data_IF_938350393099
#
_entry.id   IF_938350393099
#
_cell.length_a   1.000
_cell.length_b   1.000
_cell.length_c   1.000
_cell.angle_alpha   90.00
_cell.angle_beta   90.00
_cell.angle_gamma   90.00
#
_symmetry.space_group_name_H-M   'P 1'
#
loop_
_entity.id
_entity.type
_entity.pdbx_description
1 polymer ?
#
# COMPACT_ATOMS: atom_id res chain seq x y z
N UNK A 1 -6.00 2.42 28.10
CA UNK A 1 -6.72 2.59 26.75
C UNK A 1 -7.62 2.19 26.17
N UNK A 2 -7.91 0.96 25.58
CA UNK A 2 -9.33 0.42 25.54
C UNK A 2 -10.45 1.15 26.22
N UNK A 3 -10.63 1.58 27.57
CA UNK A 3 -11.70 2.19 28.09
C UNK A 3 -11.52 3.96 28.06
N UNK A 4 -10.55 4.33 27.65
CA UNK A 4 -9.81 5.68 27.84
C UNK A 4 -10.50 6.01 25.98
N UNK A 5 -10.44 5.02 25.13
CA UNK A 5 -11.13 5.09 23.83
C UNK A 5 -12.59 4.62 23.68
N UNK A 6 -12.76 4.17 24.31
CA UNK A 6 -14.59 4.17 24.00
C UNK A 6 -14.99 5.14 24.85
N UNK A 7 -14.84 6.15 25.84
CA UNK A 7 -14.87 7.16 26.04
C UNK A 7 -14.61 8.16 25.14
N UNK A 8 -13.68 8.07 24.54
CA UNK A 8 -13.28 9.22 23.76
C UNK A 8 -14.08 8.95 22.20
N UNK A 9 -14.61 7.95 21.69
CA UNK A 9 -15.90 7.45 21.13
C UNK A 9 -16.94 8.32 21.15
N UNK A 10 -17.78 8.12 22.77
CA UNK A 10 -19.00 8.36 22.75
C UNK A 10 -18.79 9.86 22.90
N UNK A 11 -17.90 10.49 23.41
CA UNK A 11 -17.63 11.93 23.29
C UNK A 11 -17.74 12.35 22.15
N UNK A 12 -16.94 12.15 21.39
CA UNK A 12 -16.89 12.80 19.85
C UNK A 12 -18.50 12.45 19.28
N UNK A 13 -18.82 10.79 19.02
CA UNK A 13 -20.00 10.94 19.13
C UNK A 13 -21.33 11.76 19.71
N UNK A 14 -21.09 11.62 20.60
CA UNK A 14 -22.07 12.62 21.27
C UNK A 14 -22.38 13.78 21.44
N UNK A 15 -21.10 14.61 20.96
CA UNK A 15 -21.01 15.77 20.16
C UNK A 15 -21.32 16.02 18.60
N UNK A 16 -21.19 15.34 17.93
CA UNK A 16 -21.31 14.84 16.43
C UNK A 16 -22.24 14.59 15.77
N UNK A 17 -23.32 13.66 16.72
CA UNK A 17 -24.52 13.43 16.33
C UNK A 17 -26.01 14.02 16.01
N UNK A 18 -25.76 15.32 16.49
CA UNK A 18 -26.89 16.05 16.54
C UNK A 18 -25.90 17.70 15.18
N UNK A 19 -25.04 17.22 15.02
CA UNK A 19 -24.53 18.78 14.10
C UNK A 19 -25.11 18.52 12.63
N UNK A 20 -24.54 19.50 11.78
CA UNK A 20 -24.99 19.96 10.79
C UNK A 20 -23.99 19.23 9.63
N UNK A 21 -24.32 18.92 8.52
CA UNK A 21 -23.59 18.78 7.38
C UNK A 21 -22.04 19.44 6.69
N UNK A 22 -22.65 21.18 7.37
CA UNK A 22 -21.36 22.09 7.27
C UNK A 22 -20.44 21.67 8.18
N UNK A 23 -21.17 21.29 9.45
CA UNK A 23 -19.87 21.29 10.54
C UNK A 23 -19.21 19.88 10.89
N UNK A 24 -20.04 19.04 10.37
CA UNK A 24 -19.28 17.52 9.82
C UNK A 24 -18.23 18.14 8.69
N UNK A 25 -18.17 18.35 7.43
CA UNK A 25 -17.96 18.69 6.59
C UNK A 25 -16.19 19.30 7.45
N UNK A 26 -16.75 20.41 8.48
CA UNK A 26 -15.64 21.21 8.67
C UNK A 26 -15.18 20.29 9.29
N UNK A 27 -15.45 19.51 10.50
CA UNK A 27 -14.23 18.74 11.02
C UNK A 27 -13.61 17.90 10.65
N UNK A 28 -13.97 17.24 9.53
CA UNK A 28 -13.16 16.39 8.47
C UNK A 28 -12.21 16.69 7.75
N UNK A 29 -12.64 18.16 7.37
CA UNK A 29 -11.45 18.91 6.43
C UNK A 29 -10.55 19.00 7.47
N UNK A 30 -10.44 19.57 8.86
CA UNK A 30 -9.45 20.05 10.28
C UNK A 30 -8.92 18.46 9.83
N UNK A 31 -9.10 17.58 10.34
CA UNK A 31 -8.76 16.21 10.50
C UNK A 31 -7.76 15.77 9.61
N UNK A 32 -8.28 15.52 8.59
CA UNK A 32 -7.22 15.48 6.99
C UNK A 32 -6.00 16.28 7.08
N UNK A 33 -6.31 17.76 7.35
CA UNK A 33 -5.26 18.23 7.57
C UNK A 33 -4.09 18.01 8.31
N UNK A 34 -4.51 17.68 9.74
CA UNK A 34 -3.58 17.54 10.55
C UNK A 34 -3.15 15.66 10.68
N UNK A 35 -4.10 15.28 9.94
CA UNK A 35 -3.63 13.45 10.07
C UNK A 35 -2.63 14.00 8.35
N UNK A 36 -2.53 14.70 7.45
CA UNK A 36 -1.33 14.84 6.38
C UNK A 36 -0.34 15.24 7.04
N UNK A 37 -0.14 16.08 8.34
CA UNK A 37 0.90 17.11 9.06
C UNK A 37 1.38 15.73 9.58
N UNK A 38 0.79 14.89 10.66
CA UNK A 38 1.13 13.70 11.35
C UNK A 38 1.96 12.72 10.53
N UNK A 39 1.92 12.48 9.33
CA UNK A 39 2.15 11.18 8.61
C UNK A 39 3.73 12.00 7.83
N UNK A 40 3.08 13.23 7.76
CA UNK A 40 4.41 14.14 6.86
C UNK A 40 5.76 13.65 7.92
N UNK A 41 5.57 13.99 9.15
CA UNK A 41 6.18 14.51 10.34
C UNK A 41 6.86 12.76 10.58
N UNK A 42 6.10 11.75 10.58
CA UNK A 42 6.33 10.44 10.50
C UNK A 42 7.42 10.02 9.68
N UNK A 43 7.04 10.30 8.37
CA UNK A 43 7.84 9.87 7.45
C UNK A 43 9.26 10.60 7.35
N UNK A 44 9.77 11.39 7.71
CA UNK A 44 10.63 12.43 8.09
C UNK A 44 11.73 11.92 9.11
N UNK A 45 11.01 10.97 9.97
CA UNK A 45 11.85 10.02 11.52
C UNK A 45 12.19 8.66 10.64
N UNK A 46 11.68 7.82 9.71
CA UNK A 46 11.72 7.12 9.57
C UNK A 46 12.79 6.81 8.67
N UNK A 47 13.50 5.77 8.31
CA UNK A 47 14.73 5.56 7.58
C UNK A 47 14.55 4.56 6.72
N UNK A 48 13.48 3.08 7.41
CA UNK A 48 13.06 1.92 6.32
C UNK A 48 12.41 2.37 5.10
N UNK A 49 12.83 2.47 3.50
CA UNK A 49 12.37 2.81 2.56
C UNK A 49 10.47 2.71 2.50
N UNK A 50 10.55 1.34 2.80
CA UNK A 50 8.74 0.61 2.91
C UNK A 50 8.43 1.58 3.85
N UNK A 51 8.37 1.63 4.76
CA UNK A 51 7.62 2.31 6.46
C UNK A 51 7.66 4.01 5.66
N UNK A 52 9.05 4.30 5.49
CA UNK A 52 8.90 5.96 4.64
C UNK A 52 8.11 6.50 3.86
N UNK A 53 7.75 5.03 2.37
CA UNK A 53 6.84 5.79 1.38
C UNK A 53 5.79 5.60 1.93
N UNK A 54 5.04 4.28 2.94
CA UNK A 54 3.75 4.46 3.64
C UNK A 54 3.64 5.61 4.24
N UNK A 55 4.03 6.28 5.19
CA UNK A 55 3.77 7.40 5.58
C UNK A 55 3.90 9.16 4.93
N UNK A 56 4.49 8.78 4.13
CA UNK A 56 4.70 9.80 2.67
C UNK A 56 3.26 9.95 2.05
N UNK A 57 2.98 8.35 1.75
CA UNK A 57 1.49 7.84 1.17
C UNK A 57 0.29 8.41 1.58
N UNK A 58 0.22 8.23 2.65
CA UNK A 58 -0.90 8.46 3.84
C UNK A 58 -1.26 9.86 3.92
N UNK A 59 0.40 10.86 4.09
CA UNK A 59 0.33 12.16 4.24
C UNK A 59 -0.11 12.92 2.46
N UNK A 60 0.26 12.25 1.70
CA UNK A 60 -0.34 12.51 0.40
C UNK A 60 -1.69 12.53 0.14
N UNK A 61 -2.54 11.35 0.45
CA UNK A 61 -3.90 10.70 -0.03
C UNK A 61 -4.82 11.86 1.09
N UNK A 62 -4.38 11.96 2.47
CA UNK A 62 -5.01 12.84 3.56
C UNK A 62 -5.62 14.44 3.02
N UNK A 63 -4.07 14.70 2.45
CA UNK A 63 -4.19 16.03 1.57
C UNK A 63 -5.36 15.64 0.28
N UNK A 64 -5.35 15.34 -0.62
CA UNK A 64 -6.04 14.87 -1.42
C UNK A 64 -7.80 14.61 -1.19
N UNK A 65 -8.12 13.76 0.26
CA UNK A 65 -9.21 14.12 0.71
C UNK A 65 -9.48 15.52 1.56
N UNK A 66 -8.52 15.99 2.06
CA UNK A 66 -8.68 17.41 2.41
C UNK A 66 -9.16 18.72 1.20
N UNK A 67 -8.62 18.79 0.44
CA UNK A 67 -9.30 18.93 -1.01
C UNK A 67 -10.74 18.68 -1.49
N UNK A 68 -10.78 17.77 -1.73
CA UNK A 68 -11.98 16.85 -2.00
C UNK A 68 -13.18 17.27 -1.29
N UNK A 69 -13.08 17.43 0.04
CA UNK A 69 -13.92 17.64 1.21
C UNK A 69 -14.25 19.11 1.39
N UNK A 70 -13.04 20.27 0.64
CA UNK A 70 -13.11 21.34 0.51
C UNK A 70 -13.93 21.99 -0.56
N UNK A 71 -13.60 21.19 -1.73
CA UNK A 71 -14.49 21.10 -2.78
C UNK A 71 -15.89 20.78 -2.90
N UNK A 72 -16.28 19.96 -1.87
CA UNK A 72 -17.70 19.35 -1.97
C UNK A 72 -18.15 20.27 -0.84
N UNK A 73 -17.66 21.28 0.14
CA UNK A 73 -18.13 22.13 1.41
C UNK A 73 -18.21 23.15 0.35
N UNK A 74 -17.12 23.51 -0.58
CA UNK A 74 -17.65 25.23 -1.31
C UNK A 74 -18.86 24.88 -2.38
N UNK A 75 -19.10 23.79 -2.83
CA UNK A 75 -20.17 23.17 -3.49
C UNK A 75 -21.71 23.22 -2.67
N UNK A 76 -21.64 23.16 -1.67
CA UNK A 76 -23.00 22.91 -1.09
C UNK A 76 -23.04 24.09 0.07
N UNK A 77 -22.18 25.08 0.59
CA UNK A 77 -22.28 25.80 0.99
C UNK A 77 -21.57 27.14 0.36
N UNK A 78 -21.98 27.95 -0.59
CA UNK A 78 -21.25 28.85 -1.22
C UNK A 78 -20.91 30.00 -0.90
N UNK A 79 -19.95 30.96 -0.82
CA UNK A 79 -19.54 32.03 0.20
C UNK A 79 -19.17 31.59 1.52
N UNK A 80 -19.38 30.81 2.09
CA UNK A 80 -18.75 30.39 3.59
C UNK A 80 -17.54 29.67 3.52
N UNK A 81 -17.10 29.63 4.57
CA UNK A 81 -15.80 28.84 4.77
C UNK A 81 -16.20 27.61 5.76
N UNK A 82 -15.23 26.72 5.90
CA UNK A 82 -14.91 25.70 6.80
C UNK A 82 -15.04 26.17 8.37
N UNK A 83 -15.39 25.76 8.92
CA UNK A 83 -14.86 26.93 10.76
C UNK A 83 -14.79 25.09 11.78
N UNK A 84 -13.94 25.67 12.57
CA UNK A 84 -13.20 24.64 13.70
C UNK A 84 -14.29 24.28 14.80
N UNK A 85 -14.34 23.01 14.66
CA UNK A 85 -15.58 22.49 15.92
C UNK A 85 -14.92 22.23 16.97
N UNK A 86 -15.70 22.46 18.04
CA UNK A 86 -15.14 22.25 19.30
C UNK A 86 -15.66 20.78 19.70
N UNK A 87 -14.63 19.62 19.04
CA UNK A 87 -14.82 18.40 19.04
C UNK A 87 -12.84 18.18 18.77
N UNK A 88 -13.09 16.94 20.11
CA UNK A 88 -11.81 16.30 20.03
C UNK A 88 -11.40 15.59 18.53
N UNK A 89 -10.44 15.65 18.02
CA UNK A 89 -9.79 14.88 16.51
C UNK A 89 -10.47 13.58 16.93
N UNK A 90 -10.72 12.74 15.43
CA UNK A 90 -10.91 11.78 15.31
C UNK A 90 -9.59 10.48 15.64
N UNK A 91 -8.52 11.10 15.09
CA UNK A 91 -7.45 10.70 14.84
C UNK A 91 -6.76 10.22 16.64
N UNK A 92 -5.99 9.79 17.06
CA UNK A 92 -4.94 10.05 18.25
C UNK A 92 -3.59 10.48 17.42
N UNK A 93 -3.55 11.52 18.18
CA UNK A 93 -1.92 12.60 18.15
C UNK A 93 -1.39 12.55 19.01
N UNK A 94 0.24 12.55 19.62
CA UNK A 94 0.64 11.01 18.82
C UNK A 94 1.66 10.50 20.76
N UNK A 95 1.54 9.24 20.77
CA UNK A 95 3.33 8.66 20.78
C UNK A 95 4.07 8.42 19.98
N UNK A 96 5.43 9.06 19.53
CA UNK A 96 6.26 8.92 18.61
C UNK A 96 6.85 8.28 19.35
N UNK A 97 7.42 6.90 18.50
CA UNK A 97 8.94 5.97 18.43
C UNK A 97 9.64 6.72 18.06
N UNK A 98 10.67 6.22 18.31
CA UNK A 98 12.26 6.92 17.90
C UNK A 98 12.84 6.33 16.55
N UNK A 99 11.69 5.06 16.44
CA UNK A 99 11.90 4.53 14.75
C UNK A 99 14.03 4.01 14.43
N UNK A 100 14.07 3.18 16.23
CA UNK A 100 15.71 3.04 15.87
C UNK A 100 15.92 1.66 15.50
N UNK A 101 14.80 0.89 16.02
CA UNK A 101 14.57 -0.87 16.09
C UNK A 101 13.25 -1.00 15.35
N UNK A 102 13.80 -2.66 14.87
CA UNK A 102 12.68 -3.05 14.51
C UNK A 102 11.02 -3.46 15.09
N UNK A 103 11.13 -3.07 16.54
CA UNK A 103 10.85 -3.04 17.76
C UNK A 103 9.96 -1.52 17.73
N UNK A 104 10.85 -1.05 17.35
CA UNK A 104 9.86 0.68 17.49
C UNK A 104 9.26 1.03 16.26
N UNK A 105 9.55 0.24 14.90
CA UNK A 105 8.04 0.43 13.61
C UNK A 105 7.38 -0.42 14.19
N UNK A 106 7.17 -1.61 14.70
CA UNK A 106 6.08 -2.24 14.92
C UNK A 106 4.98 -1.81 15.95
N UNK A 107 5.89 -1.18 16.61
CA UNK A 107 5.14 -0.58 17.32
C UNK A 107 4.45 1.16 16.81
N UNK A 108 4.95 2.29 16.15
CA UNK A 108 4.46 2.74 15.65
C UNK A 108 3.53 2.24 14.69
N UNK A 109 4.16 1.82 13.72
CA UNK A 109 2.48 0.55 12.95
C UNK A 109 1.61 0.17 13.53
N UNK A 110 1.86 -0.22 14.43
CA UNK A 110 0.13 -0.43 15.54
C UNK A 110 -0.34 0.04 15.81
N UNK A 111 0.49 1.56 16.78
CA UNK A 111 -0.20 2.49 16.99
C UNK A 111 -0.99 3.41 15.95
N UNK A 112 -0.66 3.45 14.24
CA UNK A 112 -1.24 4.10 13.23
C UNK A 112 -2.14 2.98 12.86
N UNK A 113 -2.21 2.05 12.93
CA UNK A 113 -3.18 0.49 12.52
C UNK A 113 -4.66 1.33 13.95
N UNK A 114 -4.21 1.29 15.12
CA UNK A 114 -4.37 1.50 16.04
C UNK A 114 -5.79 2.93 16.19
N UNK A 115 -5.12 3.80 15.40
CA UNK A 115 -5.63 5.67 14.84
C UNK A 115 -6.68 4.54 14.07
N UNK A 116 -6.41 4.31 12.91
CA UNK A 116 -7.45 4.60 12.09
C UNK A 116 -8.51 3.44 11.86
N UNK A 117 -8.64 2.29 13.06
CA UNK A 117 -10.01 1.56 13.27
C UNK A 117 -10.53 2.45 14.44
N UNK A 118 -9.84 3.46 15.03
CA UNK A 118 -10.19 4.29 16.00
C UNK A 118 -11.36 5.13 15.33
N UNK A 119 -10.76 6.09 14.44
CA UNK A 119 -11.20 7.09 13.40
C UNK A 119 -12.36 6.20 12.88
N UNK A 120 -12.24 4.86 12.54
CA UNK A 120 -13.35 3.93 11.44
C UNK A 120 -14.52 3.84 12.41
N UNK A 121 -14.51 3.29 13.80
CA UNK A 121 -15.68 2.60 14.77
C UNK A 121 -15.94 3.95 14.62
N UNK A 122 -15.56 5.27 15.12
CA UNK A 122 -16.27 6.49 15.21
C UNK A 122 -17.04 6.97 14.54
N UNK A 123 -16.68 6.75 12.93
CA UNK A 123 -17.76 7.37 12.14
C UNK A 123 -18.78 6.42 11.55
N UNK A 124 -18.25 5.28 11.84
CA UNK A 124 -19.52 3.77 12.02
C UNK A 124 -20.40 4.30 13.01
N UNK A 125 -20.00 4.34 13.98
CA UNK A 125 -21.05 5.23 14.77
C UNK A 125 -21.72 6.25 14.82
N UNK A 126 -21.13 7.56 14.40
CA UNK A 126 -21.57 8.45 14.28
C UNK A 126 -22.86 8.24 12.88
N UNK A 127 -22.37 6.81 12.10
CA UNK A 127 -23.26 7.02 10.67
C UNK A 127 -24.77 6.72 11.09
N UNK A 128 -24.57 5.33 12.07
CA UNK A 128 -25.57 4.54 13.06
C UNK A 128 -26.52 5.90 13.93
N UNK A 129 -25.90 6.61 14.22
CA UNK A 129 -26.60 7.29 14.99
C UNK A 129 -27.42 8.38 15.00
N UNK A 130 -26.64 9.38 14.16
CA UNK A 130 -26.89 10.40 12.98
C UNK A 130 -28.00 10.87 13.23
N UNK A 131 -29.03 11.89 13.79
CA UNK A 131 -30.39 12.13 12.76
C UNK A 131 -30.31 12.65 11.76
N UNK A 132 -29.14 13.37 10.70
CA UNK A 132 -29.37 13.74 9.59
C UNK A 132 -28.83 13.37 8.55
N UNK A 133 -29.54 12.70 7.51
CA UNK A 133 -29.39 11.57 6.45
C UNK A 133 -27.93 12.00 5.48
N UNK A 134 -27.93 13.25 5.78
CA UNK A 134 -26.40 13.51 4.68
C UNK A 134 -25.07 13.56 5.60
N UNK A 135 -25.55 13.76 7.40
CA UNK A 135 -24.27 12.82 7.89
C UNK A 135 -23.81 11.91 8.24
N UNK A 136 -24.81 11.26 7.51
CA UNK A 136 -24.59 9.21 7.78
C UNK A 136 -24.11 9.03 6.58
N UNK A 137 -24.33 9.57 5.33
CA UNK A 137 -23.32 9.44 4.50
C UNK A 137 -22.53 10.00 4.56
N UNK A 138 -22.33 10.97 4.63
CA UNK A 138 -20.56 11.66 5.17
C UNK A 138 -19.59 10.97 6.08
N UNK A 139 -20.28 10.22 7.36
CA UNK A 139 -19.32 9.14 8.12
C UNK A 139 -19.21 7.96 7.36
N UNK A 140 -20.18 7.56 6.82
CA UNK A 140 -19.83 6.47 5.91
C UNK A 140 -18.51 6.34 5.04
N UNK A 141 -18.96 7.38 4.34
CA UNK A 141 -17.33 7.52 3.19
C UNK A 141 -16.22 7.84 4.37
N UNK A 142 -15.92 8.71 5.10
CA UNK A 142 -15.12 8.94 6.25
C UNK A 142 -14.71 7.25 6.68
N UNK A 143 -15.39 6.27 7.16
CA UNK A 143 -15.14 5.20 7.87
C UNK A 143 -14.73 4.19 6.63
N UNK A 144 -15.13 4.51 5.34
CA UNK A 144 -14.39 3.54 3.98
C UNK A 144 -12.98 4.17 3.55
N UNK A 145 -12.69 5.47 4.04
CA UNK A 145 -11.25 6.06 3.91
C UNK A 145 -10.65 5.10 5.05
N UNK A 146 -10.91 5.67 6.30
CA UNK A 146 -10.27 4.95 7.33
C UNK A 146 -9.62 3.60 7.63
N UNK A 147 -10.77 2.66 6.63
CA UNK A 147 -10.37 1.84 6.73
C UNK A 147 -9.41 1.44 5.45
N UNK A 148 -9.56 1.82 4.27
CA UNK A 148 -8.14 1.79 3.18
C UNK A 148 -7.11 1.87 3.93
N UNK A 149 -6.86 3.01 5.13
CA UNK A 149 -5.61 3.70 5.39
C UNK A 149 -5.04 2.58 6.48
N UNK A 150 -5.55 1.97 7.05
CA UNK A 150 -5.91 0.62 7.89
C UNK A 150 -5.10 -0.86 7.14
N UNK A 151 -5.65 -1.01 6.14
CA UNK A 151 -5.38 -1.79 5.28
C UNK A 151 -4.09 -1.91 5.22
N UNK A 152 -3.56 -0.60 4.22
CA UNK A 152 -2.48 0.15 4.15
C UNK A 152 -1.31 -0.19 4.75
N UNK A 153 -1.28 0.71 6.09
CA UNK A 153 -0.98 0.17 7.53
C UNK A 153 -0.51 -0.94 7.51
N UNK A 154 -1.35 -2.13 7.70
CA UNK A 154 -1.55 -3.51 8.23
C UNK A 154 -0.49 -3.64 6.82
N UNK A 155 -0.51 -4.20 5.42
CA UNK A 155 0.49 -4.62 4.75
C UNK A 155 1.65 -4.34 5.03
N UNK A 156 2.54 -3.03 5.51
CA UNK A 156 3.67 -2.71 6.18
C UNK A 156 4.11 -3.13 7.47
N UNK A 157 3.09 -3.06 8.22
CA UNK A 157 3.43 -4.12 9.49
C UNK A 157 3.44 -5.76 9.50
N UNK A 158 3.13 -6.48 8.49
CA UNK A 158 2.89 -7.43 7.97
C UNK A 158 4.38 -7.96 7.71
N UNK A 159 4.85 -6.95 6.88
CA UNK A 159 6.14 -6.82 5.76
C UNK A 159 7.06 -7.45 6.87
N UNK A 160 7.54 -6.12 7.74
CA UNK A 160 7.56 -5.72 9.15
C UNK A 160 8.08 -7.01 9.94
N UNK A 161 7.07 -7.03 10.73
CA UNK A 161 6.51 -8.45 11.10
C UNK A 161 7.06 -10.11 10.67
N UNK A 162 6.78 -9.88 9.60
CA UNK A 162 7.54 -11.47 9.08
C UNK A 162 8.99 -11.72 9.22
N UNK A 163 9.72 -10.22 8.33
CA UNK A 163 10.99 -10.17 8.73
C UNK A 163 11.53 -10.25 10.28
N UNK A 164 11.03 -9.43 11.10
CA UNK A 164 11.51 -9.78 12.36
C UNK A 164 11.15 -11.01 13.12
N UNK A 165 9.86 -11.91 12.34
CA UNK A 165 9.30 -13.15 12.85
C UNK A 165 10.55 -14.10 11.89
N UNK A 166 11.16 -14.11 11.20
CA UNK A 166 11.78 -14.83 10.22
C UNK A 166 13.55 -14.39 10.60
N UNK A 167 13.44 -13.79 11.68
CA UNK A 167 15.10 -13.20 12.28
C UNK A 167 15.94 -12.48 10.53
N UNK A 168 15.15 -12.35 9.67
CA UNK A 168 15.65 -11.84 8.16
C UNK A 168 15.76 -11.01 8.39
N UNK A 169 16.17 -10.24 7.09
CA UNK A 169 16.74 -8.98 6.77
C UNK A 169 16.40 -8.86 5.01
N UNK A 170 15.61 -8.41 4.56
CA UNK A 170 15.69 -7.86 3.11
C UNK A 170 16.65 -8.54 2.46
N UNK A 171 17.74 -7.87 2.89
CA UNK A 171 19.38 -7.72 2.27
C UNK A 171 19.52 -9.37 2.26
N UNK A 172 19.27 -10.05 3.03
CA UNK A 172 19.07 -11.68 3.43
C UNK A 172 19.04 -12.80 2.40
N UNK A 173 17.81 -11.89 1.61
CA UNK A 173 17.08 -12.98 0.81
C UNK A 173 18.08 -13.29 -0.37
N UNK A 174 18.16 -14.55 0.03
CA UNK A 174 18.86 -15.31 -1.51
C UNK A 174 18.54 -15.09 -2.17
N UNK A 175 19.12 -15.48 -3.57
CA UNK A 175 18.66 -15.83 -4.93
C UNK A 175 17.89 -16.31 -5.21
N UNK A 176 16.39 -16.56 -5.73
CA UNK A 176 15.53 -17.18 -6.21
C UNK A 176 14.22 -17.08 -6.63
N UNK A 177 12.86 -17.58 -6.70
CA UNK A 177 11.63 -17.41 -6.57
C UNK A 177 10.73 -17.23 -5.75
N UNK A 178 9.81 -16.02 -5.13
CA UNK A 178 9.34 -15.66 -4.36
C UNK A 178 8.15 -15.73 -4.36
N UNK A 179 6.74 -16.00 -3.87
CA UNK A 179 5.21 -15.89 -4.00
C UNK A 179 5.08 -15.23 -2.80
N UNK A 180 4.65 -13.74 -3.18
CA UNK A 180 3.32 -12.73 -2.17
C UNK A 180 2.30 -12.67 -2.35
N UNK A 181 1.43 -13.24 -1.20
CA UNK A 181 0.31 -13.46 -1.15
C UNK A 181 -0.97 -12.37 -1.00
N UNK A 182 -0.47 -11.43 -0.48
CA UNK A 182 -0.80 -9.92 -0.75
C UNK A 182 -0.39 -8.80 -1.37
N UNK A 183 -1.07 -8.07 -2.41
CA UNK A 183 -0.30 -7.59 -3.35
C UNK A 183 0.06 -5.70 -3.31
N UNK A 184 -0.27 -5.25 -1.55
CA UNK A 184 0.58 -4.15 -0.89
C UNK A 184 1.51 -4.72 0.09
N UNK A 185 1.41 -5.94 0.35
CA UNK A 185 3.29 -6.39 0.80
C UNK A 185 4.18 -6.11 0.01
N UNK A 186 3.55 -6.62 -1.27
CA UNK A 186 4.79 -6.77 -2.34
C UNK A 186 5.06 -5.44 -2.53
N UNK A 187 4.05 -4.52 -3.15
CA UNK A 187 4.48 -3.32 -3.19
C UNK A 187 5.75 -2.67 -2.61
N UNK A 188 5.53 -2.73 -1.08
CA UNK A 188 6.38 -2.14 0.05
C UNK A 188 7.63 -2.67 -0.07
N UNK A 189 7.76 -4.30 0.19
CA UNK A 189 8.75 -5.16 -0.30
C UNK A 189 10.07 -4.72 -0.89
N UNK A 190 9.31 -4.50 -2.71
CA UNK A 190 9.93 -3.54 -3.25
C UNK A 190 11.11 -2.94 -3.31
N UNK A 191 10.52 -1.64 -2.10
CA UNK A 191 11.13 -0.84 -1.81
C UNK A 191 12.71 -0.76 -0.85
N UNK A 192 12.11 -1.56 -0.09
CA UNK A 192 13.09 -2.07 0.77
C UNK A 192 14.16 -3.40 -0.43
N UNK A 193 14.13 -3.37 -1.20
CA UNK A 193 14.86 -4.26 -2.07
C UNK A 193 15.50 -3.03 -3.26
N UNK A 194 15.31 -1.99 -3.07
CA UNK A 194 16.18 -0.66 -3.79
C UNK A 194 17.72 -0.80 -3.55
N UNK A 195 18.67 -0.95 -3.99
CA UNK A 195 19.77 -1.18 -3.37
C UNK A 195 20.92 -0.58 -4.45
N UNK A 196 21.80 -0.18 -3.85
CA UNK A 196 22.70 0.50 -5.06
C UNK A 196 23.75 -0.98 -6.21
N UNK A 197 23.51 -2.10 -5.44
CA UNK A 197 24.03 -3.28 -5.60
C UNK A 197 23.12 -4.05 -6.58
N UNK A 198 21.71 -3.25 -6.40
CA UNK A 198 20.51 -3.79 -7.45
C UNK A 198 20.08 -3.63 -8.28
N UNK A 199 19.08 -4.06 -9.12
CA UNK A 199 18.53 -3.17 -10.05
C UNK A 199 17.37 -4.45 -10.24
N UNK A 200 16.29 -3.57 -10.62
CA UNK A 200 14.75 -3.61 -10.88
C UNK A 200 13.85 -3.72 -11.66
N UNK A 201 13.18 -4.57 -12.73
CA UNK A 201 12.32 -4.35 -13.41
C UNK A 201 10.88 -4.86 -12.63
N UNK A 202 9.87 -3.95 -13.12
CA UNK A 202 8.66 -4.50 -12.29
C UNK A 202 7.56 -3.77 -13.23
N UNK A 203 7.18 -5.66 -13.72
CA UNK A 203 6.13 -5.58 -14.63
C UNK A 203 4.72 -5.41 -13.73
N UNK A 204 4.17 -4.59 -13.96
CA UNK A 204 3.37 -3.64 -12.83
C UNK A 204 1.91 -3.73 -13.80
N UNK A 205 0.51 -3.79 -12.86
CA UNK A 205 -0.45 -4.08 -13.62
C UNK A 205 -1.38 -2.60 -12.95
N UNK A 206 -0.78 -1.87 -12.27
CA UNK A 206 -1.77 -0.56 -12.02
C UNK A 206 -1.20 0.80 -12.97
N UNK A 207 -1.59 1.62 -12.86
CA UNK A 207 -1.29 3.08 -13.20
C UNK A 207 0.66 3.20 -13.28
N UNK A 208 1.14 2.97 -14.54
CA UNK A 208 2.60 3.50 -14.10
C UNK A 208 3.16 4.91 -13.33
N UNK A 209 2.33 5.77 -13.42
CA UNK A 209 2.36 7.08 -12.78
C UNK A 209 2.53 6.88 -11.70
N UNK A 210 1.27 6.29 -10.79
CA UNK A 210 0.97 6.06 -9.44
C UNK A 210 2.04 5.24 -9.11
N UNK A 211 2.43 4.23 -9.23
CA UNK A 211 3.66 3.32 -9.04
C UNK A 211 4.69 4.04 -8.72
N UNK A 212 4.97 5.66 -9.98
CA UNK A 212 6.26 5.87 -10.18
C UNK A 212 6.46 6.89 -8.37
N UNK A 213 4.98 7.29 -8.10
CA UNK A 213 5.14 8.37 -7.04
C UNK A 213 5.10 7.63 -6.13
N UNK A 214 4.95 6.12 -5.86
CA UNK A 214 5.53 5.62 -4.64
C UNK A 214 6.94 4.98 -4.79
N UNK A 215 7.59 4.94 -5.49
CA UNK A 215 8.94 4.46 -6.00
C UNK A 215 9.57 5.99 -5.87
N UNK A 216 9.45 6.52 -6.44
CA UNK A 216 10.47 8.13 -6.99
C UNK A 216 10.96 7.73 -8.43
N UNK A 217 11.15 8.99 -8.39
CA UNK A 217 12.57 8.40 -9.75
C UNK A 217 13.49 7.82 -9.46
N UNK A 218 14.08 6.47 -9.72
CA UNK A 218 15.10 6.08 -9.18
C UNK A 218 15.67 5.06 -10.54
N UNK A 219 17.26 5.44 -10.85
CA UNK A 219 18.11 4.88 -12.37
C UNK A 219 18.02 3.39 -11.98
N UNK A 220 17.54 2.64 -11.07
CA UNK A 220 17.95 1.28 -10.95
C UNK A 220 16.28 0.70 -11.32
N UNK A 221 15.43 1.55 -11.63
CA UNK A 221 13.86 1.17 -11.33
C UNK A 221 13.43 1.32 -12.69
N UNK A 222 13.04 0.05 -13.70
CA UNK A 222 12.72 -0.18 -14.81
C UNK A 222 11.09 -0.17 -14.58
N UNK A 223 9.94 0.47 -14.94
CA UNK A 223 8.46 -0.52 -15.12
C UNK A 223 8.59 -0.16 -15.86
N UNK A 224 7.57 -1.63 -16.49
CA UNK A 224 6.57 -1.78 -17.65
C UNK A 224 5.31 -2.51 -17.08
N UNK A 225 4.35 -1.44 -17.52
CA UNK A 225 3.32 -1.84 -17.60
C UNK A 225 2.39 -3.19 -18.45
N UNK A 226 1.95 -4.32 -17.56
CA UNK A 226 1.39 -5.23 -18.07
C UNK A 226 -0.44 -4.87 -18.69
N UNK A 227 0.27 -4.26 -19.98
CA UNK A 227 -1.82 -3.95 -20.87
C UNK A 227 -2.36 -4.03 -21.85
N UNK A 228 -3.21 -4.15 -22.44
CA UNK A 228 -3.84 -4.28 -23.59
C UNK A 228 -3.06 -2.66 -24.18
N UNK A 229 -3.47 -1.91 -23.45
CA UNK A 229 -3.62 -0.39 -23.98
C UNK A 229 -2.42 -0.22 -24.96
N UNK A 230 -2.16 0.48 -26.21
CA UNK A 230 -0.84 1.54 -26.83
C UNK A 230 -0.85 2.40 -25.91
N UNK A 231 0.83 2.28 -24.89
CA UNK A 231 1.10 3.45 -24.26
C UNK A 231 2.77 3.38 -24.09
N UNK A 232 3.20 3.85 -23.97
CA UNK A 232 4.85 4.02 -23.54
C UNK A 232 5.32 2.97 -22.40
N UNK A 233 6.01 2.38 -22.58
CA UNK A 233 6.84 0.96 -21.30
C UNK A 233 5.60 0.25 -21.59
N UNK A 234 4.73 -0.24 -22.36
CA UNK A 234 3.40 -1.01 -22.21
C UNK A 234 3.99 -2.47 -23.09
N UNK A 235 3.36 -3.34 -22.41
CA UNK A 235 3.42 -5.07 -23.23
C UNK A 235 2.27 -5.77 -22.89
N UNK A 236 1.54 -6.41 -24.03
CA UNK A 236 -0.05 -6.66 -23.87
C UNK A 236 0.59 -8.21 -22.96
N UNK A 237 -0.29 -8.37 -21.71
CA UNK A 237 0.17 -10.00 -21.31
C UNK A 237 -0.35 -11.42 -22.52
N UNK A 238 -0.92 -11.03 -23.29
CA UNK A 238 -0.28 -12.07 -24.52
C UNK A 238 0.97 -12.29 -25.06
N UNK A 239 1.67 -10.96 -25.19
CA UNK A 239 3.05 -10.93 -25.94
C UNK A 239 3.86 -11.80 -24.83
N UNK A 240 3.56 -13.09 -24.71
CA UNK A 240 4.65 -14.07 -23.70
C UNK A 240 6.12 -14.03 -24.21
N UNK A 241 6.20 -14.06 -25.42
CA UNK A 241 7.43 -13.90 -26.25
C UNK A 241 8.54 -12.40 -26.36
N UNK A 242 7.71 -11.52 -25.84
CA UNK A 242 8.38 -10.03 -25.76
C UNK A 242 8.63 -10.39 -24.17
N UNK A 243 7.45 -10.69 -23.01
CA UNK A 243 8.04 -10.26 -22.00
C UNK A 243 9.02 -11.69 -21.36
N UNK A 244 9.06 -12.46 -22.17
CA UNK A 244 10.14 -13.65 -21.73
C UNK A 244 12.03 -12.89 -22.42
N UNK A 245 11.62 -11.84 -23.43
CA UNK A 245 12.83 -12.01 -24.09
C UNK A 245 13.34 -10.76 -22.90
N UNK A 246 12.03 -9.51 -22.91
CA UNK A 246 12.27 -8.38 -21.72
C UNK A 246 13.17 -9.10 -20.28
N UNK A 247 12.81 -9.95 -19.69
CA UNK A 247 13.64 -10.90 -18.43
C UNK A 247 14.69 -10.91 -19.18
N UNK A 248 14.86 -11.54 -20.17
CA UNK A 248 16.38 -12.48 -20.37
C UNK A 248 17.12 -11.25 -20.53
N UNK A 249 16.71 -10.35 -21.53
CA UNK A 249 17.63 -8.87 -21.73
C UNK A 249 18.34 -8.39 -20.27
N UNK A 250 17.18 -8.08 -19.39
CA UNK A 250 17.60 -7.41 -18.50
C UNK A 250 18.53 -8.09 -17.39
N UNK A 251 18.33 -9.23 -17.21
CA UNK A 251 19.30 -10.14 -16.49
C UNK A 251 20.41 -10.27 -17.12
N UNK A 252 20.50 -10.51 -18.42
CA UNK A 252 21.57 -10.40 -18.98
C UNK A 252 22.70 -9.20 -18.68
N UNK A 253 21.99 -7.92 -18.61
CA UNK A 253 22.48 -6.91 -19.00
C UNK A 253 22.86 -6.43 -17.01
N UNK A 254 22.30 -6.39 -16.08
CA UNK A 254 22.60 -6.33 -14.97
C UNK A 254 23.34 -7.18 -14.51
N UNK A 255 23.84 -8.15 -14.87
CA UNK A 255 24.83 -9.04 -15.04
C UNK A 255 26.42 -8.98 -14.88
N UNK A 256 26.17 -8.14 -16.67
CA UNK A 256 27.03 -7.83 -17.11
C UNK A 256 27.66 -6.35 -16.68
N UNK A 257 26.83 -5.74 -16.03
CA UNK A 257 27.53 -4.66 -14.59
C UNK A 257 27.47 -5.03 -13.27
N UNK A 258 28.26 -6.02 -12.95
CA UNK A 258 28.33 -6.64 -11.49
C UNK A 258 27.44 -6.38 -10.37
N UNK A 259 25.92 -6.48 -11.29
CA UNK A 259 25.15 -6.10 -10.34
C UNK A 259 23.95 -7.25 -10.17
N UNK A 260 23.30 -7.28 -9.18
CA UNK A 260 21.88 -8.79 -9.15
C UNK A 260 20.54 -7.72 -9.62
N UNK A 261 19.85 -8.48 -10.70
CA UNK A 261 18.82 -8.64 -10.91
C UNK A 261 17.70 -8.79 -10.26
N UNK A 262 16.24 -8.00 -10.42
CA UNK A 262 15.16 -8.44 -9.65
C UNK A 262 14.04 -8.30 -10.97
N UNK A 263 13.15 -9.22 -10.72
CA UNK A 263 12.34 -9.29 -11.49
C UNK A 263 11.44 -9.44 -10.68
N UNK A 264 9.90 -7.99 -10.66
CA UNK A 264 8.84 -7.68 -9.82
C UNK A 264 7.90 -8.53 -11.22
N UNK A 265 6.83 -9.08 -10.62
CA UNK A 265 5.47 -9.70 -11.70
C UNK A 265 4.27 -9.32 -10.76
N UNK A 266 3.57 -8.50 -10.88
CA UNK A 266 2.68 -8.35 -10.16
C UNK A 266 1.27 -8.57 -10.97
N UNK A 267 0.53 -8.80 -9.52
CA UNK A 267 -1.01 -9.65 -10.09
C UNK A 267 -1.24 -10.69 -11.08
N UNK A 268 -0.41 -12.14 -10.69
CA UNK A 268 -0.31 -13.17 -11.68
C UNK A 268 -1.50 -13.70 -11.99
N UNK A 269 -2.69 -13.30 -11.47
CA UNK A 269 -3.62 -13.80 -11.62
C UNK A 269 -4.64 -13.12 -13.45
N UNK A 270 -3.87 -11.97 -13.23
CA UNK A 270 -4.09 -10.80 -14.23
C UNK A 270 -3.88 -11.70 -15.72
N UNK A 271 -2.51 -12.09 -15.73
CA UNK A 271 -1.66 -12.92 -16.37
C UNK A 271 -2.32 -14.36 -17.13
N UNK A 272 -3.08 -15.38 -15.93
CA UNK A 272 -3.62 -16.28 -16.43
C UNK A 272 -5.41 -15.87 -16.63
N UNK A 273 -5.74 -14.66 -16.37
CA UNK A 273 -6.80 -14.93 -16.70
C UNK A 273 -6.97 -14.67 -18.44
N UNK A 274 -6.04 -14.29 -18.89
CA UNK A 274 -5.32 -13.87 -20.28
C UNK A 274 -4.31 -14.55 -21.27
N UNK A 275 -3.84 -15.50 -20.40
CA UNK A 275 -3.00 -16.66 -21.21
C UNK A 275 -3.27 -18.12 -20.71
N UNK A 276 -3.94 -18.15 -19.85
CA UNK A 276 -4.58 -19.89 -19.12
C UNK A 276 -3.03 -19.51 -17.85
N UNK A 277 -3.64 -20.51 -16.95
CA UNK A 277 -3.03 -20.89 -16.37
C UNK A 277 -1.66 -21.65 -16.66
N UNK A 278 -1.54 -22.48 -17.39
CA UNK A 278 -0.44 -23.45 -17.80
C UNK A 278 0.57 -22.97 -18.81
N UNK A 279 0.18 -21.60 -19.64
CA UNK A 279 0.73 -20.39 -20.12
C UNK A 279 1.70 -19.37 -19.28
N UNK A 280 0.93 -19.32 -18.22
CA UNK A 280 1.25 -18.22 -17.46
C UNK A 280 2.30 -18.97 -16.38
N UNK A 281 2.35 -20.43 -16.28
CA UNK A 281 3.25 -21.01 -15.01
C UNK A 281 4.52 -20.95 -16.39
N UNK A 282 4.18 -21.16 -17.58
CA UNK A 282 5.54 -21.52 -18.17
C UNK A 282 6.37 -20.31 -18.62
N UNK A 283 5.82 -19.18 -18.34
CA UNK A 283 6.21 -17.84 -18.21
C UNK A 283 6.91 -17.64 -17.18
N UNK A 284 6.66 -17.77 -15.92
CA UNK A 284 6.76 -17.53 -14.92
C UNK A 284 8.35 -18.67 -14.31
N UNK A 285 8.16 -19.44 -14.90
CA UNK A 285 9.43 -20.98 -14.63
C UNK A 285 10.88 -20.21 -15.22
N UNK A 286 10.16 -19.65 -16.77
CA UNK A 286 11.22 -19.17 -17.74
C UNK A 286 11.66 -18.30 -16.38
N UNK A 287 11.18 -17.27 -16.26
CA UNK A 287 12.17 -15.84 -15.70
C UNK A 287 12.49 -16.87 -14.09
N UNK A 288 11.67 -17.99 -13.27
CA UNK A 288 12.73 -18.26 -12.51
C UNK A 288 14.12 -18.98 -12.40
N UNK A 289 13.95 -19.92 -14.30
CA UNK A 289 15.11 -20.48 -14.31
C UNK A 289 16.70 -19.15 -14.81
N UNK A 290 15.64 -18.14 -15.19
CA UNK A 290 17.30 -17.14 -15.29
C UNK A 290 17.63 -16.37 -13.48
N UNK A 291 16.11 -16.20 -13.10
CA UNK A 291 16.62 -15.27 -11.66
C UNK A 291 18.03 -16.75 -10.74
N UNK A 292 17.62 -17.79 -10.91
CA UNK A 292 18.63 -18.63 -10.59
C UNK A 292 19.64 -18.40 -11.08
N UNK A 293 19.80 -19.15 -12.75
CA UNK A 293 21.00 -19.20 -13.05
C UNK A 293 21.81 -17.54 -13.17
N UNK A 294 21.13 -16.11 -13.14
CA UNK A 294 21.70 -15.07 -13.01
C UNK A 294 22.30 -14.52 -11.48
N UNK A 295 22.02 -15.64 -10.69
CA UNK A 295 22.18 -15.23 -9.57
C UNK A 295 21.24 -14.08 -9.24
N UNK A 296 19.95 -13.85 -9.40
CA UNK A 296 18.90 -12.57 -9.01
C UNK A 296 17.83 -13.08 -8.30
N UNK A 297 16.76 -12.50 -8.74
CA UNK A 297 15.72 -12.80 -7.94
C UNK A 297 14.18 -12.31 -8.71
N UNK A 298 13.62 -13.44 -8.84
CA UNK A 298 11.75 -13.38 -8.81
C UNK A 298 11.03 -13.15 -8.34
N UNK A 299 10.24 -12.47 -8.14
CA UNK A 299 9.12 -11.99 -6.88
C UNK A 299 7.63 -11.87 -7.54
N UNK A 300 6.83 -12.39 -7.14
CA UNK A 300 5.55 -12.60 -7.73
C UNK A 300 4.39 -12.28 -6.80
N UNK A 301 3.04 -11.57 -7.33
CA UNK A 301 2.15 -11.10 -6.45
C UNK A 301 1.16 -11.93 -6.85
N UNK A 302 0.36 -12.78 -6.11
CA UNK A 302 -1.04 -13.73 -6.54
C UNK A 302 -1.58 -14.18 -5.30
N UNK A 303 -2.79 -13.51 -5.23
CA UNK A 303 -3.80 -13.49 -4.22
C UNK A 303 -4.48 -15.53 -4.45
N UNK A 304 -4.12 -16.16 -3.08
CA UNK A 304 -4.84 -17.01 -3.30
C UNK A 304 -6.24 -17.69 -3.89
N UNK A 305 -7.09 -16.47 -2.82
CA UNK A 305 -8.51 -16.83 -3.39
C UNK A 305 -8.95 -16.90 -4.81
N UNK A 306 -8.72 -16.61 -5.44
CA UNK A 306 -8.90 -16.32 -7.14
C UNK A 306 -8.06 -17.33 -8.17
N UNK A 307 -7.50 -18.26 -7.69
CA UNK A 307 -6.67 -19.37 -8.02
C UNK A 307 -7.64 -20.79 -7.54
N UNK A 308 -7.91 -22.25 -8.49
CA UNK A 308 -8.04 -23.32 -8.07
C UNK A 308 -7.10 -24.01 -6.89
N UNK A 309 -7.80 -24.62 -6.08
CA UNK A 309 -6.99 -25.60 -5.37
C UNK A 309 -5.51 -26.12 -5.66
N UNK A 310 -5.73 -26.50 -7.07
CA UNK A 310 -4.47 -27.29 -7.72
C UNK A 310 -3.51 -26.39 -7.94
N UNK A 311 -4.17 -25.26 -8.63
CA UNK A 311 -3.41 -24.44 -9.26
C UNK A 311 -2.58 -23.95 -7.83
N UNK A 312 -3.10 -23.54 -7.23
CA UNK A 312 -2.43 -22.59 -5.94
C UNK A 312 -1.35 -23.67 -5.39
N UNK A 313 -1.81 -25.02 -5.76
CA UNK A 313 -0.86 -26.24 -5.13
C UNK A 313 0.37 -25.93 -5.69
N UNK A 314 0.46 -25.89 -7.02
CA UNK A 314 1.50 -26.06 -8.23
C UNK A 314 2.21 -24.44 -8.02
N UNK A 315 1.94 -23.39 -7.72
CA UNK A 315 2.86 -21.83 -7.54
C UNK A 315 3.63 -22.41 -6.08
N UNK A 316 2.46 -23.07 -5.36
CA UNK A 316 3.47 -23.12 -3.57
C UNK A 316 4.60 -24.53 -4.15
N UNK A 317 4.33 -24.57 -4.88
CA UNK A 317 6.11 -25.87 -4.77
C UNK A 317 6.90 -25.29 -5.17
N UNK A 318 6.86 -24.07 -6.74
CA UNK A 318 7.53 -23.68 -7.78
C UNK A 318 8.34 -22.17 -7.15
N UNK A 319 7.03 -21.73 -5.68
CA UNK A 319 7.92 -20.45 -5.59
C UNK A 319 8.02 -20.64 -3.94
N UNK A 320 9.12 -19.77 -3.41
CA UNK A 320 8.98 -19.79 -1.78
C UNK A 320 8.20 -18.98 -1.40
N UNK A 321 6.77 -18.85 -0.44
CA UNK A 321 5.90 -18.29 -0.19
C UNK A 321 6.80 -17.37 1.06
N UNK A 322 6.63 -16.02 1.26
CA UNK A 322 7.00 -14.82 1.89
C UNK A 322 6.48 -14.43 2.64
N UNK A 323 4.97 -14.01 2.57
CA UNK A 323 3.71 -13.24 3.21
C UNK A 323 2.37 -14.23 2.51
#
# INVERSE_FOLDING_TARGET
MENDLKKLTKEIVGRLKNKSVKELLSYAIFNEEEEAKFYADLAEKVSRPSVKALFRRMSEESKVHELLLRKLFSKYFPGEEPVKVDVPPVEVVPFISKFESIEDYLEGLRYCMESELFAKRTYVLLSQVAENEGVRMVANELASIEQNHYEEIKAVYELVKTFRDREMLPESLKSGAYLITNESVGKYLILDLIDENKKLKLFVRENPEIFRRLIGENPNVEITWIAKVNAPNTISPTETHVLKKDIESFFEKVTKEGKKGVVFIQNVAYLVANLGFKETVDLLLHAKDLAVYYGGYLIITANPEVFEKTEWALLKLEFEVLF
#
